data_IF_671518888996
#
_entry.id   IF_671518888996
#
_cell.length_a   1.000
_cell.length_b   1.000
_cell.length_c   1.000
_cell.angle_alpha   90.00
_cell.angle_beta   90.00
_cell.angle_gamma   90.00
#
_symmetry.space_group_name_H-M   'P 1'
#
loop_
_entity.id
_entity.type
_entity.pdbx_description
1 polymer ?
#
# COMPACT_ATOMS: atom_id res chain seq x y z
N UNK A 1 13.79 10.89 15.73
CA UNK A 1 12.75 10.15 15.47
C UNK A 1 13.47 8.39 16.53
N UNK A 2 12.69 7.64 17.16
CA UNK A 2 13.06 6.26 17.15
C UNK A 2 12.68 5.22 16.09
N UNK A 3 13.56 4.14 16.44
CA UNK A 3 13.21 3.23 15.18
C UNK A 3 11.40 2.90 15.16
N UNK A 4 11.28 3.00 15.80
CA UNK A 4 9.61 2.21 15.91
C UNK A 4 9.14 3.37 15.41
N UNK A 5 8.92 4.94 15.53
CA UNK A 5 8.34 5.97 15.11
C UNK A 5 8.57 6.01 13.39
N UNK A 6 10.22 5.22 13.01
CA UNK A 6 10.63 5.53 11.54
C UNK A 6 9.85 4.54 11.12
N UNK A 7 9.66 3.51 11.37
CA UNK A 7 8.92 2.24 10.89
C UNK A 7 7.35 2.59 10.95
N UNK A 8 6.66 3.39 11.83
CA UNK A 8 5.39 3.62 11.40
C UNK A 8 5.35 4.67 10.78
N UNK A 9 6.05 5.89 10.45
CA UNK A 9 5.76 6.41 9.20
C UNK A 9 5.71 5.82 8.36
N UNK A 10 6.81 4.80 7.59
CA UNK A 10 6.88 4.10 6.64
C UNK A 10 5.81 3.58 6.41
N UNK A 11 4.84 2.87 7.38
CA UNK A 11 3.99 2.13 6.93
C UNK A 11 2.62 2.43 6.31
N UNK A 12 2.62 3.91 7.06
CA UNK A 12 1.92 4.80 6.94
C UNK A 12 1.73 5.21 5.72
N UNK A 13 2.79 5.73 5.24
CA UNK A 13 3.48 6.13 3.43
C UNK A 13 2.67 4.82 2.72
N UNK A 14 3.41 3.87 2.75
CA UNK A 14 2.96 2.69 2.04
C UNK A 14 1.71 2.84 2.05
N UNK A 15 0.93 2.13 2.94
CA UNK A 15 -0.74 2.38 3.08
C UNK A 15 -1.73 3.49 2.16
N UNK A 16 -1.03 4.61 2.18
CA UNK A 16 -1.29 6.03 1.69
C UNK A 16 -1.14 5.57 0.01
N UNK A 17 -0.22 5.38 -0.60
CA UNK A 17 0.44 5.22 -1.71
C UNK A 17 -0.05 3.89 -2.12
N UNK A 18 -0.12 2.95 -1.38
CA UNK A 18 -1.32 2.09 -2.44
C UNK A 18 -2.49 1.98 -2.56
N UNK A 19 -3.17 2.83 -1.21
CA UNK A 19 -4.57 2.95 -1.15
C UNK A 19 -5.30 3.82 -2.86
N UNK A 20 -4.20 4.82 -2.96
CA UNK A 20 -4.36 5.75 -3.61
C UNK A 20 -4.15 4.79 -5.18
N UNK A 21 -3.23 3.88 -5.17
CA UNK A 21 -2.86 3.24 -6.29
C UNK A 21 -4.74 2.38 -6.64
N UNK A 22 -4.98 1.46 -5.29
CA UNK A 22 -5.96 0.72 -5.73
C UNK A 22 -7.20 1.16 -5.67
N UNK A 23 -7.36 2.42 -5.28
CA UNK A 23 -8.67 3.45 -5.46
C UNK A 23 -8.90 3.67 -7.28
N UNK A 24 -6.95 4.27 -7.78
CA UNK A 24 -7.09 4.75 -9.28
C UNK A 24 -6.82 3.28 -10.10
N UNK A 25 -6.62 2.80 -9.27
CA UNK A 25 -7.06 0.87 -10.45
C UNK A 25 -8.16 0.59 -10.46
N UNK A 26 -9.23 0.76 -9.44
CA UNK A 26 -10.61 0.72 -9.28
C UNK A 26 -11.70 1.34 -10.45
N UNK A 27 -11.10 2.81 -10.43
CA UNK A 27 -12.21 3.64 -11.14
C UNK A 27 -10.87 3.70 -12.70
N UNK A 28 -10.02 3.02 -12.98
CA UNK A 28 -9.86 2.69 -14.33
C UNK A 28 -10.14 1.30 -14.78
N UNK A 29 -10.41 0.30 -14.35
CA UNK A 29 -11.13 -1.13 -14.37
C UNK A 29 -12.79 -0.88 -14.45
N UNK A 30 -13.22 -0.11 -13.86
CA UNK A 30 -14.77 -0.44 -13.40
C UNK A 30 -15.77 0.85 -13.71
N UNK A 31 -14.64 2.26 -13.99
CA UNK A 31 -15.33 3.32 -14.41
C UNK A 31 -14.95 4.15 -15.75
N UNK A 32 -13.70 3.90 -15.85
CA UNK A 32 -13.14 5.11 -17.00
C UNK A 32 -13.43 3.91 -18.24
N UNK A 33 -13.95 4.13 -19.29
CA UNK A 33 -13.55 3.54 -20.44
C UNK A 33 -12.09 3.23 -21.08
N UNK A 34 -11.99 2.16 -21.68
CA UNK A 34 -10.60 1.91 -22.42
C UNK A 34 -10.31 2.92 -23.54
N UNK A 35 -10.83 3.80 -23.46
CA UNK A 35 -10.13 4.73 -25.18
C UNK A 35 -9.18 6.17 -24.38
N UNK A 36 -8.66 6.53 -24.74
CA UNK A 36 -7.90 7.13 -24.39
C UNK A 36 -8.49 8.52 -24.06
N UNK A 37 -8.94 9.14 -25.19
CA UNK A 37 -9.60 10.03 -25.70
C UNK A 37 -10.69 10.82 -24.92
N UNK A 38 -11.40 9.59 -23.41
CA UNK A 38 -12.08 10.02 -22.55
C UNK A 38 -11.21 11.04 -21.80
N UNK A 39 -12.52 12.11 -21.19
CA UNK A 39 -12.09 12.90 -19.81
C UNK A 39 -12.92 12.30 -18.87
N UNK A 40 -12.59 12.40 -17.79
CA UNK A 40 -13.33 11.93 -16.62
C UNK A 40 -12.57 12.59 -15.39
N UNK A 41 -13.92 13.46 -14.67
CA UNK A 41 -13.52 14.64 -13.65
C UNK A 41 -12.52 15.61 -14.48
N UNK A 42 -12.65 16.13 -15.54
CA UNK A 42 -12.30 17.28 -15.83
C UNK A 42 -10.58 16.69 -16.34
N UNK A 43 -10.03 15.36 -16.33
CA UNK A 43 -8.72 14.98 -16.46
C UNK A 43 -8.47 13.86 -17.42
N UNK A 44 -7.63 13.78 -18.53
CA UNK A 44 -8.17 12.99 -19.51
C UNK A 44 -7.51 11.46 -18.45
N UNK A 45 -7.78 10.14 -19.42
CA UNK A 45 -7.63 8.98 -19.00
C UNK A 45 -6.21 8.67 -18.70
N UNK A 46 -5.20 9.22 -19.47
CA UNK A 46 -3.51 8.94 -19.56
C UNK A 46 -3.17 9.72 -17.90
N UNK A 47 -3.76 10.57 -17.57
CA UNK A 47 -3.50 11.49 -16.33
C UNK A 47 -3.96 10.14 -15.24
N UNK A 48 -4.91 9.46 -15.44
CA UNK A 48 -5.25 8.32 -14.16
C UNK A 48 -4.77 7.36 -14.16
N UNK A 49 -3.69 7.21 -15.60
CA UNK A 49 -3.31 5.62 -15.60
C UNK A 49 -1.53 6.29 -15.30
N UNK A 50 -1.36 7.43 -15.24
CA UNK A 50 0.06 7.93 -14.80
C UNK A 50 0.17 8.32 -13.74
N UNK A 51 -1.36 8.45 -12.70
CA UNK A 51 -1.64 8.65 -11.28
C UNK A 51 -1.22 7.21 -10.78
N UNK A 52 -2.12 6.38 -11.24
CA UNK A 52 -1.80 4.71 -11.20
C UNK A 52 -0.67 3.93 -11.10
N UNK A 53 0.60 4.46 -12.12
CA UNK A 53 1.66 3.82 -12.18
C UNK A 53 2.33 4.42 -10.91
N UNK A 54 2.58 6.06 -10.79
CA UNK A 54 3.52 6.71 -10.08
C UNK A 54 2.79 6.32 -8.64
N UNK A 55 1.75 6.59 -8.40
CA UNK A 55 1.78 5.86 -6.90
C UNK A 55 2.05 4.26 -6.55
N UNK A 56 2.15 3.56 -7.96
CA UNK A 56 1.83 2.28 -7.33
C UNK A 56 3.47 2.00 -7.84
N UNK A 57 4.57 2.79 -8.30
CA UNK A 57 5.83 2.94 -7.86
C UNK A 57 6.41 3.00 -6.76
N UNK A 58 6.10 4.04 -6.38
CA UNK A 58 6.16 4.48 -4.54
C UNK A 58 6.08 3.70 -3.77
N UNK A 59 4.60 2.67 -3.87
CA UNK A 59 4.44 1.94 -2.60
C UNK A 59 5.15 0.45 -2.95
N UNK A 60 5.34 0.52 -4.40
CA UNK A 60 6.27 -1.07 -4.38
C UNK A 60 7.89 -0.39 -3.94
N UNK A 61 8.73 0.85 -4.17
CA UNK A 61 9.76 0.95 -3.51
C UNK A 61 9.69 0.92 -2.14
N UNK A 62 8.56 1.61 -1.57
CA UNK A 62 8.39 2.08 0.21
C UNK A 62 8.33 0.32 0.34
N UNK A 63 7.57 -1.07 -0.43
CA UNK A 63 7.47 -2.16 0.13
C UNK A 63 9.22 -2.79 0.24
N UNK A 64 9.88 -2.26 -0.90
CA UNK A 64 11.01 -2.98 -0.98
C UNK A 64 12.30 -2.15 0.58
N UNK A 65 11.53 -1.05 0.78
CA UNK A 65 12.23 -0.56 1.88
C UNK A 65 11.83 -1.17 3.20
N UNK A 66 10.76 -1.14 3.10
CA UNK A 66 9.77 -2.33 4.30
C UNK A 66 11.00 -3.98 4.43
N UNK A 67 10.58 -4.25 3.71
CA UNK A 67 11.52 -5.68 3.49
C UNK A 67 12.78 -5.03 4.24
N UNK A 68 13.77 -4.35 3.75
CA UNK A 68 14.87 -4.43 3.81
C UNK A 68 15.32 -3.94 5.76
N UNK A 69 14.25 -3.00 6.01
CA UNK A 69 14.30 -2.90 7.65
C UNK A 69 13.35 -3.56 8.40
N UNK A 70 12.96 -4.96 8.03
CA UNK A 70 12.31 -6.10 8.39
C UNK A 70 13.12 -6.79 8.65
N UNK A 71 14.22 -7.53 7.82
CA UNK A 71 15.05 -8.08 6.95
C UNK A 71 15.36 -9.51 8.07
N UNK A 72 15.67 -8.78 9.09
CA UNK A 72 15.94 -10.01 10.77
C UNK A 72 14.95 -10.74 11.07
N UNK A 73 13.46 -9.99 11.09
CA UNK A 73 12.42 -10.19 11.72
C UNK A 73 11.86 -11.46 10.37
N UNK A 74 12.35 -11.19 9.00
CA UNK A 74 11.31 -11.90 8.08
C UNK A 74 12.80 -13.61 8.35
N UNK A 75 13.97 -13.15 8.28
CA UNK A 75 14.96 -13.85 8.69
C UNK A 75 14.49 -15.48 9.64
N UNK A 76 14.10 -14.61 10.74
CA UNK A 76 13.28 -15.39 11.91
C UNK A 76 12.16 -15.85 12.04
N UNK A 77 11.21 -15.13 10.92
CA UNK A 77 10.24 -16.42 10.72
C UNK A 77 10.53 -17.29 9.75
N UNK A 78 11.46 -17.93 8.78
CA UNK A 78 11.38 -18.32 8.01
C UNK A 78 11.73 -20.00 8.64
N UNK A 79 12.62 -19.83 9.84
CA UNK A 79 12.78 -21.02 10.62
C UNK A 79 11.99 -22.10 11.27
N UNK A 80 10.41 -21.17 11.55
CA UNK A 80 9.85 -21.79 12.97
C UNK A 80 8.42 -22.56 11.32
N UNK A 81 7.99 -24.00 11.63
CA UNK A 81 7.04 -24.78 11.06
C UNK A 81 6.10 -24.45 11.38
N UNK A 82 4.73 -24.30 10.96
CA UNK A 82 3.49 -23.86 10.98
C UNK A 82 2.99 -25.05 11.52
N UNK A 83 3.00 -26.23 11.80
CA UNK A 83 2.93 -27.14 12.91
C UNK A 83 3.07 -26.65 14.19
N UNK A 84 2.00 -26.88 14.89
CA UNK A 84 2.33 -26.81 16.34
C UNK A 84 2.23 -24.83 16.62
N UNK A 85 2.01 -24.23 15.61
CA UNK A 85 1.38 -22.70 15.51
C UNK A 85 0.06 -22.58 16.21
N UNK A 86 -0.12 -21.62 17.38
CA UNK A 86 -1.30 -20.97 17.72
C UNK A 86 -2.36 -20.64 16.00
N UNK A 87 -3.68 -20.73 16.56
CA UNK A 87 -4.17 -20.82 15.20
C UNK A 87 -4.11 -19.52 14.20
N UNK A 88 -4.74 -18.30 15.22
CA UNK A 88 -4.57 -17.27 14.74
C UNK A 88 -2.53 -17.05 14.20
N UNK A 89 -1.74 -16.85 15.00
CA UNK A 89 -0.33 -17.06 14.36
C UNK A 89 -0.06 -17.40 12.88
N UNK A 90 -1.03 -18.30 12.78
CA UNK A 90 -0.83 -19.36 11.88
C UNK A 90 -1.90 -18.88 10.54
N UNK A 91 -2.85 -18.19 10.38
CA UNK A 91 -3.69 -17.67 9.88
C UNK A 91 -3.15 -16.68 9.27
N UNK A 92 -2.40 -15.72 10.04
CA UNK A 92 -1.81 -14.79 9.98
C UNK A 92 -0.32 -14.80 8.93
N UNK A 93 -0.10 -15.92 8.75
CA UNK A 93 1.35 -16.44 7.93
C UNK A 93 1.04 -17.06 7.09
N UNK A 94 -0.11 -17.13 6.42
CA UNK A 94 -0.70 -17.93 5.43
C UNK A 94 -0.96 -16.73 5.15
N UNK A 95 -1.85 -15.79 5.10
CA UNK A 95 -2.73 -14.88 4.59
C UNK A 95 -1.26 -13.91 4.35
N UNK A 96 -0.33 -13.54 4.82
CA UNK A 96 0.75 -12.93 4.58
C UNK A 96 1.18 -13.39 3.54
N UNK A 97 1.70 -14.87 3.21
CA UNK A 97 2.42 -15.24 2.44
C UNK A 97 1.18 -15.17 0.97
N UNK A 98 0.56 -15.62 1.34
CA UNK A 98 -0.38 -15.40 -0.12
C UNK A 98 -0.59 -14.01 -0.63
N UNK A 99 -0.85 -13.09 0.15
CA UNK A 99 -0.44 -11.79 -0.18
C UNK A 99 0.56 -11.10 -0.45
N UNK A 100 1.63 -11.57 -0.14
CA UNK A 100 3.37 -11.51 -1.14
C UNK A 100 3.38 -11.85 -2.31
N UNK A 101 2.61 -13.42 -2.66
CA UNK A 101 2.54 -13.78 -3.90
C UNK A 101 1.59 -13.19 -4.72
N UNK A 102 0.49 -12.76 -4.26
CA UNK A 102 -0.34 -11.78 -5.35
C UNK A 102 -0.20 -11.03 -5.80
N UNK A 103 0.64 -10.56 -4.06
CA UNK A 103 1.36 -8.97 -4.91
C UNK A 103 2.12 -8.70 -5.65
N UNK A 104 3.33 -9.47 -5.13
CA UNK A 104 4.33 -9.88 -6.87
C UNK A 104 3.56 -9.95 -8.43
N UNK A 105 2.90 -11.12 -8.38
CA UNK A 105 2.21 -11.42 -9.66
C UNK A 105 1.42 -10.35 -10.11
N UNK A 106 0.58 -9.62 -9.19
CA UNK A 106 -0.36 -7.87 -9.73
C UNK A 106 0.98 -7.01 -10.58
N UNK A 107 2.50 -6.81 -9.56
CA UNK A 107 3.12 -5.94 -10.16
C UNK A 107 3.63 -6.54 -11.72
N UNK A 108 4.31 -7.65 -11.70
CA UNK A 108 4.96 -8.58 -12.87
C UNK A 108 3.68 -8.51 -13.87
N UNK A 109 2.64 -8.79 -13.41
CA UNK A 109 1.48 -8.61 -14.34
C UNK A 109 1.01 -7.21 -15.11
N UNK A 110 1.41 -6.48 -14.35
CA UNK A 110 0.74 -4.87 -14.49
C UNK A 110 2.21 -4.48 -15.28
N UNK A 111 3.42 -4.52 -15.05
CA UNK A 111 4.21 -4.12 -15.66
C UNK A 111 4.70 -4.93 -16.72
N UNK A 112 4.18 -6.14 -17.23
CA UNK A 112 4.06 -6.58 -18.52
C UNK A 112 2.81 -6.29 -19.46
N UNK A 113 1.65 -5.71 -19.09
CA UNK A 113 0.51 -4.95 -19.34
C UNK A 113 0.93 -3.65 -20.26
N UNK A 114 1.61 -3.07 -19.04
CA UNK A 114 2.32 -1.65 -19.42
C UNK A 114 3.11 -1.69 -20.77
N UNK A 115 4.02 -2.54 -20.26
CA UNK A 115 5.21 -3.06 -21.69
C UNK A 115 4.51 -2.84 -22.74
N UNK A 116 3.77 -3.82 -23.17
CA UNK A 116 3.17 -4.42 -24.01
C UNK A 116 2.01 -3.42 -24.75
N UNK A 117 1.71 -2.42 -24.06
CA UNK A 117 1.14 -1.24 -24.63
C UNK A 117 1.88 0.05 -24.79
N UNK A 118 3.50 -0.36 -25.17
CA UNK A 118 4.62 0.47 -25.16
C UNK A 118 4.18 1.41 -26.74
N UNK A 119 3.89 2.42 -27.77
CA UNK A 119 3.87 2.54 -29.12
C UNK A 119 2.70 2.35 -29.07
N UNK A 120 0.81 2.06 -28.92
CA UNK A 120 0.16 1.72 -29.43
C UNK A 120 -0.96 2.40 -28.97
N UNK A 121 -1.85 3.36 -29.97
CA UNK A 121 -2.06 4.04 -29.78
C UNK A 121 -3.76 3.71 -29.56
N UNK A 122 -4.07 2.52 -29.38
CA UNK A 122 -5.00 1.52 -29.42
C UNK A 122 -5.21 0.77 -27.56
N UNK A 123 -5.91 0.68 -26.72
CA UNK A 123 -5.32 -0.07 -25.35
C UNK A 123 -6.29 -1.57 -26.21
N UNK A 124 -5.71 -2.57 -26.24
CA UNK A 124 -6.42 -3.84 -26.43
C UNK A 124 -6.16 -4.52 -25.20
N UNK A 125 -7.20 -5.04 -24.55
CA UNK A 125 -7.28 -6.02 -23.11
C UNK A 125 -6.59 -7.18 -23.62
N UNK A 126 -5.35 -7.74 -22.81
CA UNK A 126 -4.39 -8.63 -23.28
C UNK A 126 -4.83 -9.47 -22.15
N UNK A 127 -3.77 -10.65 -22.00
CA UNK A 127 -3.84 -11.56 -20.75
C UNK A 127 -2.98 -10.81 -19.49
N UNK A 128 -2.05 -10.16 -19.46
CA UNK A 128 -1.88 -9.78 -18.74
C UNK A 128 -2.04 -8.69 -18.19
N UNK A 129 -3.15 -8.00 -18.75
CA UNK A 129 -4.22 -6.94 -18.11
C UNK A 129 -5.07 -7.53 -17.14
N UNK A 130 -5.42 -8.72 -17.81
CA UNK A 130 -6.68 -9.35 -16.91
C UNK A 130 -6.07 -10.12 -15.88
N UNK A 131 -4.90 -10.97 -16.02
CA UNK A 131 -3.85 -11.23 -14.76
C UNK A 131 -3.56 -10.32 -13.66
N UNK A 132 -3.43 -8.85 -13.81
CA UNK A 132 -3.13 -7.90 -12.92
C UNK A 132 -4.32 -7.07 -12.25
N UNK A 133 -5.56 -7.18 -13.01
CA UNK A 133 -6.80 -7.28 -12.59
C UNK A 133 -7.20 -8.70 -11.38
N UNK A 134 -7.07 -9.64 -11.93
CA UNK A 134 -7.51 -10.59 -10.84
C UNK A 134 -6.69 -10.72 -9.69
N UNK A 135 -5.33 -10.66 -9.94
CA UNK A 135 -4.16 -10.57 -8.67
C UNK A 135 -4.41 -9.49 -7.99
N UNK A 136 -4.79 -8.38 -8.33
CA UNK A 136 -4.87 -6.75 -7.65
C UNK A 136 -6.13 -6.82 -6.69
N UNK A 137 -7.48 -7.71 -7.11
CA UNK A 137 -8.21 -7.80 -6.10
C UNK A 137 -8.47 -8.63 -5.23
N UNK A 138 -7.51 -10.06 -5.47
CA UNK A 138 -7.25 -10.85 -4.70
C UNK A 138 -6.06 -10.55 -3.53
N UNK A 139 -4.97 -9.27 -4.04
CA UNK A 139 -4.55 -9.24 -3.26
C UNK A 139 -5.12 -7.73 -2.24
N UNK A 140 -6.02 -7.04 -2.59
CA UNK A 140 -6.72 -6.20 -1.96
C UNK A 140 -7.80 -6.75 -1.40
N UNK A 141 -8.28 -7.93 -1.50
CA UNK A 141 -9.00 -8.69 -0.05
C UNK A 141 -7.83 -9.28 0.80
N UNK A 142 -7.29 -9.80 0.14
CA UNK A 142 -5.63 -10.20 1.30
C UNK A 142 -5.21 -8.78 2.10
N UNK A 143 -5.24 -7.67 1.50
CA UNK A 143 -4.94 -6.55 2.61
C UNK A 143 -5.68 -6.06 3.06
N UNK A 144 -7.16 -5.75 2.96
CA UNK A 144 -8.47 -5.83 3.55
C UNK A 144 -8.57 -6.79 5.16
N UNK A 145 -8.21 -8.20 4.73
CA UNK A 145 -8.30 -9.30 5.75
C UNK A 145 -7.00 -8.97 6.29
N UNK A 146 -5.72 -9.18 6.12
CA UNK A 146 -4.88 -8.29 7.19
C UNK A 146 -4.69 -7.32 7.69
N UNK A 147 -5.24 -6.06 7.58
CA UNK A 147 -6.19 -4.71 7.96
C UNK A 147 -6.72 -5.72 9.36
N UNK A 148 -7.83 -6.27 9.12
CA UNK A 148 -8.90 -6.70 10.24
C UNK A 148 -8.23 -7.30 11.25
N UNK A 149 -6.89 -8.55 10.61
CA UNK A 149 -6.42 -9.39 11.47
C UNK A 149 -5.27 -8.45 12.45
N UNK A 150 -4.93 -7.27 12.08
CA UNK A 150 -3.87 -6.41 12.91
C UNK A 150 -4.55 -5.37 13.49
N UNK A 151 -5.77 -4.94 13.32
CA UNK A 151 -6.72 -3.66 13.68
C UNK A 151 -6.36 -3.58 14.54
N UNK A 152 -6.87 -4.02 16.05
CA UNK A 152 -6.24 -4.03 17.68
C UNK A 152 -4.64 -3.04 17.47
N UNK A 153 -4.15 -3.76 16.73
CA UNK A 153 -2.37 -3.53 16.78
C UNK A 153 -2.49 -1.82 16.38
N UNK A 154 -2.90 -2.08 14.87
CA UNK A 154 -2.68 -0.51 14.24
C UNK A 154 -3.80 0.55 15.29
N UNK A 155 -4.65 0.15 15.78
CA UNK A 155 -4.68 1.46 16.53
C UNK A 155 -4.62 1.86 17.55
N UNK A 156 -4.18 1.14 18.14
CA UNK A 156 -3.61 1.42 19.55
C UNK A 156 -2.30 2.02 19.50
N UNK A 157 -1.34 1.56 17.98
CA UNK A 157 -0.51 2.48 17.50
C UNK A 157 -0.44 3.40 16.68
N UNK A 158 -1.82 3.67 16.15
CA UNK A 158 -1.64 4.94 15.92
C UNK A 158 -2.24 5.91 16.86
N UNK A 159 -2.90 5.78 17.82
CA UNK A 159 -3.57 6.40 18.78
C UNK A 159 -2.14 7.32 19.44
N UNK A 160 -1.56 6.23 19.99
CA UNK A 160 -0.13 6.71 20.24
C UNK A 160 0.58 7.67 19.44
N UNK A 161 1.27 7.51 18.55
CA UNK A 161 1.77 8.28 17.61
C UNK A 161 1.27 9.50 17.37
N UNK A 162 0.09 9.54 16.91
CA UNK A 162 -0.92 10.67 16.37
C UNK A 162 -1.07 11.39 18.01
N UNK A 163 -1.56 11.14 19.18
CA UNK A 163 -1.85 11.62 20.26
C UNK A 163 -0.54 12.31 20.73
N UNK A 164 0.68 11.73 20.44
CA UNK A 164 1.97 12.74 20.97
C UNK A 164 2.40 13.78 20.23
N UNK A 165 1.88 13.16 18.73
CA UNK A 165 2.26 14.74 17.98
C UNK A 165 0.99 15.60 17.94
N UNK A 166 -0.04 15.69 18.24
CA UNK A 166 -0.68 16.84 18.69
C UNK A 166 -0.20 17.41 20.17
N UNK A 167 -0.08 16.41 21.14
CA UNK A 167 0.42 16.87 22.62
C UNK A 167 1.53 17.64 22.37
N UNK A 168 2.36 17.44 21.27
CA UNK A 168 3.78 18.55 20.99
C UNK A 168 3.57 19.73 20.57
N UNK A 169 2.51 19.70 19.42
CA UNK A 169 1.95 20.87 18.96
C UNK A 169 1.38 22.08 20.12
N UNK A 170 0.64 21.38 21.02
CA UNK A 170 -0.22 21.83 22.03
C UNK A 170 0.69 22.71 23.24
N UNK A 171 2.02 22.00 23.47
CA UNK A 171 2.83 22.77 24.62
C UNK A 171 3.49 23.61 23.96
N UNK A 172 4.21 23.33 22.45
CA UNK A 172 4.90 24.66 22.21
C UNK A 172 4.21 25.75 21.80
N UNK A 173 2.62 25.56 21.24
CA UNK A 173 1.24 26.56 21.41
C UNK A 173 1.52 26.96 22.43
N UNK A 174 1.44 26.49 24.09
CA UNK A 174 1.12 26.96 25.19
C UNK A 174 2.84 27.91 25.39
N UNK A 175 3.94 27.56 25.04
CA UNK A 175 5.18 27.90 25.87
C UNK A 175 5.43 29.15 25.38
N UNK A 176 4.57 29.32 23.67
CA UNK A 176 5.48 30.67 22.98
C UNK A 176 4.03 31.97 23.34
N UNK A 177 3.26 31.81 23.88
CA UNK A 177 2.75 32.69 24.77
C UNK A 177 2.77 32.99 26.32
N UNK A 178 3.32 32.31 26.44
CA UNK A 178 4.44 32.63 27.75
C UNK A 178 5.54 33.91 27.78
N UNK A 179 6.14 33.75 26.66
CA UNK A 179 7.39 34.32 26.67
C UNK A 179 6.96 35.54 25.58
N UNK A 180 6.34 35.84 25.48
CA UNK A 180 6.57 37.34 24.54
C UNK A 180 5.01 38.35 25.47
N UNK A 181 4.99 38.00 26.79
CA UNK A 181 4.28 38.69 27.85
C UNK A 181 5.38 39.32 28.99
N UNK A 182 6.86 39.19 29.05
CA UNK A 182 8.18 39.94 29.33
C UNK A 182 8.27 40.67 28.71
#
# INVERSE_FOLDING_TARGET
MSKTEKNFWLDVTIFVALLITTLTGFFLWLVIPHTLDIFYLGLPRSTWVAAHICFGIMGLAGIVLHIVWHWDWLKALRGRPLAGMQKKLRANRVVNRIMWFAYIATNVSGALAWTLHLGVDTYIVRVPDRLHVVFGVAWTILTIAHLVLHWKWIASTSERYMHVNLRGLTTFRGKKIYRQGE
#
